data_IF_088330423237
#
_entry.id   IF_088330423237
#
_cell.length_a   1.000
_cell.length_b   1.000
_cell.length_c   1.000
_cell.angle_alpha   90.00
_cell.angle_beta   90.00
_cell.angle_gamma   90.00
#
_symmetry.space_group_name_H-M   'P 1'
#
loop_
_entity.id
_entity.type
_entity.pdbx_description
1 polymer ?
#
# COMPACT_ATOMS: atom_id res chain seq x y z
N UNK A 1 18.95 -12.56 11.75
CA UNK A 1 17.93 -11.57 11.20
C UNK A 1 17.30 -12.45 10.19
N UNK A 2 15.69 -12.23 9.89
CA UNK A 2 15.13 -13.15 8.90
C UNK A 2 15.50 -12.82 7.58
N UNK A 3 15.73 -13.78 6.46
CA UNK A 3 16.35 -13.54 5.32
C UNK A 3 15.36 -12.37 4.38
N UNK A 4 16.25 -11.52 3.80
CA UNK A 4 14.73 -10.55 2.89
C UNK A 4 14.65 -12.11 1.77
N UNK A 5 13.63 -12.09 0.94
CA UNK A 5 13.65 -12.79 -0.45
C UNK A 5 13.04 -11.91 -1.30
N UNK A 6 13.83 -11.46 -2.46
CA UNK A 6 14.23 -10.65 -3.00
C UNK A 6 13.93 -11.15 -5.00
N UNK A 7 13.22 -10.65 -5.27
CA UNK A 7 13.14 -10.92 -6.93
C UNK A 7 13.32 -9.61 -7.66
N UNK A 8 14.13 -9.96 -8.77
CA UNK A 8 14.99 -8.89 -9.76
C UNK A 8 14.06 -8.75 -11.25
N UNK A 9 13.74 -7.90 -12.10
CA UNK A 9 12.84 -7.83 -12.59
C UNK A 9 13.48 -7.00 -13.76
N UNK A 10 14.09 -7.25 -14.81
CA UNK A 10 14.48 -6.66 -15.92
C UNK A 10 14.89 -7.29 -17.13
N UNK A 11 14.73 -6.02 -17.96
CA UNK A 11 14.33 -7.31 -19.68
C UNK A 11 15.98 -6.93 -19.85
N UNK A 12 16.88 -6.32 -19.29
CA UNK A 12 18.59 -6.37 -20.07
C UNK A 12 19.10 -7.47 -19.15
N UNK A 13 19.58 -8.27 -19.80
CA UNK A 13 20.27 -9.37 -19.56
C UNK A 13 21.91 -8.85 -18.50
N UNK A 14 22.46 -7.89 -19.02
CA UNK A 14 23.81 -7.20 -18.11
C UNK A 14 23.38 -6.28 -17.13
N UNK A 15 21.94 -5.53 -16.62
CA UNK A 15 21.29 -4.99 -15.65
C UNK A 15 20.57 -6.37 -14.51
N UNK A 16 20.45 -7.08 -14.93
CA UNK A 16 20.17 -8.30 -14.43
C UNK A 16 21.33 -8.90 -13.54
N UNK A 17 22.60 -9.29 -14.57
CA UNK A 17 23.84 -9.62 -14.13
C UNK A 17 24.08 -8.49 -12.84
N UNK A 18 24.20 -7.31 -13.28
CA UNK A 18 24.79 -6.30 -12.16
C UNK A 18 24.15 -5.91 -10.81
N UNK A 19 22.57 -6.22 -11.20
CA UNK A 19 21.84 -6.54 -9.81
C UNK A 19 22.02 -8.04 -8.78
N UNK A 20 22.35 -8.74 -9.59
CA UNK A 20 22.70 -9.89 -8.89
C UNK A 20 24.40 -10.27 -8.27
N UNK A 21 24.91 -9.70 -8.79
CA UNK A 21 26.28 -9.47 -8.39
C UNK A 21 26.56 -8.59 -6.80
N UNK A 22 25.79 -7.32 -7.01
CA UNK A 22 25.42 -6.45 -5.92
C UNK A 22 24.57 -7.49 -4.71
N UNK A 23 23.82 -8.28 -4.77
CA UNK A 23 22.80 -8.62 -3.97
C UNK A 23 23.47 -10.00 -3.16
N UNK A 24 24.34 -10.37 -4.29
CA UNK A 24 25.06 -11.80 -3.69
C UNK A 24 26.18 -10.81 -2.59
N UNK A 25 26.37 -10.02 -2.02
CA UNK A 25 27.26 -9.48 -1.52
C UNK A 25 26.60 -9.55 -0.52
N UNK A 26 25.70 -9.14 -0.04
CA UNK A 26 24.57 -9.12 0.74
C UNK A 26 23.62 -10.26 1.66
N UNK A 27 24.77 -10.66 2.59
CA UNK A 27 24.24 -11.98 3.79
C UNK A 27 22.51 -12.38 4.16
N UNK A 28 22.01 -10.90 3.94
CA UNK A 28 20.44 -10.65 4.58
C UNK A 28 19.46 -11.30 3.27
N UNK A 29 19.93 -11.07 1.99
CA UNK A 29 19.19 -11.00 1.12
C UNK A 29 19.26 -12.06 -0.01
N UNK A 30 17.96 -12.73 -0.25
CA UNK A 30 18.15 -14.22 -0.80
C UNK A 30 17.36 -13.88 -2.14
N UNK A 31 18.14 -14.20 -3.37
CA UNK A 31 17.38 -14.08 -4.56
C UNK A 31 16.47 -15.15 -5.01
N UNK A 32 14.96 -14.86 -4.72
CA UNK A 32 14.02 -15.99 -5.19
C UNK A 32 13.65 -16.15 -6.44
N UNK A 33 13.86 -15.13 -7.41
CA UNK A 33 13.32 -15.53 -8.54
C UNK A 33 14.19 -14.33 -9.86
N UNK A 34 14.13 -14.46 -10.56
CA UNK A 34 14.85 -13.66 -12.04
C UNK A 34 14.10 -13.33 -13.23
N UNK A 35 13.11 -12.51 -13.43
CA UNK A 35 11.96 -12.61 -14.44
C UNK A 35 12.59 -11.42 -15.37
N UNK A 36 12.50 -11.40 -16.70
CA UNK A 36 12.70 -10.55 -17.98
C UNK A 36 11.81 -9.93 -18.55
N UNK A 37 10.47 -9.63 -17.80
CA UNK A 37 8.96 -9.28 -18.25
C UNK A 37 8.04 -9.36 -17.15
N UNK A 38 6.94 -8.05 -16.95
CA UNK A 38 6.30 -8.17 -16.30
C UNK A 38 5.51 -9.32 -15.88
N UNK A 39 4.92 -10.09 -17.02
CA UNK A 39 4.15 -11.20 -16.78
C UNK A 39 5.09 -12.42 -16.19
N UNK A 40 6.64 -12.70 -16.37
CA UNK A 40 6.93 -13.57 -15.47
C UNK A 40 7.19 -13.22 -14.36
N UNK A 41 7.48 -11.72 -14.20
CA UNK A 41 7.27 -10.86 -12.70
C UNK A 41 5.98 -11.59 -11.85
N UNK A 42 5.29 -11.11 -12.56
CA UNK A 42 3.78 -11.27 -11.68
C UNK A 42 3.24 -13.07 -11.23
N UNK A 43 3.77 -13.96 -12.12
CA UNK A 43 4.24 -15.19 -11.83
C UNK A 43 4.77 -15.79 -10.25
N UNK A 44 6.31 -15.25 -10.74
CA UNK A 44 6.86 -15.48 -9.57
C UNK A 44 6.65 -14.21 -8.42
N UNK A 45 5.91 -13.33 -8.35
CA UNK A 45 5.62 -12.72 -7.14
C UNK A 45 3.86 -13.73 -6.20
N UNK A 46 3.54 -14.29 -7.29
CA UNK A 46 2.44 -15.35 -6.63
C UNK A 46 2.81 -16.53 -6.03
N UNK A 47 4.01 -17.12 -6.34
CA UNK A 47 4.67 -18.34 -6.55
C UNK A 47 5.91 -18.14 -5.51
N UNK A 48 6.62 -17.21 -5.45
CA UNK A 48 7.74 -16.71 -4.72
C UNK A 48 7.20 -16.03 -3.29
N UNK A 49 6.21 -14.99 -3.43
CA UNK A 49 5.78 -14.27 -2.56
C UNK A 49 6.93 -13.35 -1.58
N UNK A 50 8.02 -12.74 -2.61
CA UNK A 50 9.11 -11.98 -2.47
C UNK A 50 8.62 -10.98 -1.22
N UNK A 51 9.76 -10.55 -0.26
CA UNK A 51 9.78 -9.19 0.20
C UNK A 51 10.09 -8.15 -0.54
N UNK A 52 10.98 -8.02 -1.25
CA UNK A 52 11.37 -6.91 -2.04
C UNK A 52 12.10 -7.41 -3.69
N UNK A 53 11.68 -6.42 -4.19
CA UNK A 53 11.40 -6.62 -5.77
C UNK A 53 12.01 -5.31 -6.19
N UNK A 54 13.41 -5.70 -7.13
CA UNK A 54 13.75 -4.32 -7.56
C UNK A 54 13.07 -4.84 -9.06
N UNK A 55 12.77 -3.44 -10.10
CA UNK A 55 11.81 -3.73 -10.88
C UNK A 55 12.33 -2.34 -11.80
N UNK A 56 12.85 -3.01 -13.25
CA UNK A 56 12.47 -2.23 -14.24
C UNK A 56 10.96 -1.57 -14.84
N UNK A 57 11.15 -0.64 -15.27
CA UNK A 57 9.82 0.66 -15.84
C UNK A 57 10.10 -0.34 -17.20
N UNK A 58 10.47 0.19 -17.62
CA UNK A 58 10.45 -0.75 -19.26
C UNK A 58 10.73 -1.45 -19.90
N UNK A 59 9.43 -2.48 -19.70
CA UNK A 59 9.88 -3.83 -20.00
C UNK A 59 9.05 -4.16 -21.31
N UNK A 60 9.34 -4.94 -22.05
CA UNK A 60 8.51 -5.82 -23.04
C UNK A 60 7.10 -6.33 -22.27
N UNK A 61 5.77 -6.19 -23.29
CA UNK A 61 5.05 -7.03 -22.98
C UNK A 61 3.52 -6.15 -21.61
N UNK A 62 4.42 -6.06 -20.36
CA UNK A 62 4.07 -5.36 -19.76
C UNK A 62 5.31 -4.86 -18.78
N UNK A 63 4.84 -3.41 -18.86
CA UNK A 63 5.92 -2.04 -18.04
C UNK A 63 6.01 -2.49 -16.39
N UNK A 64 6.32 -1.88 -15.77
CA UNK A 64 6.78 -2.09 -14.48
C UNK A 64 5.71 -1.28 -13.79
N UNK A 65 4.82 -0.13 -14.14
CA UNK A 65 3.82 -0.05 -13.79
C UNK A 65 2.15 -0.69 -13.58
N UNK A 66 2.52 -1.17 -14.97
CA UNK A 66 1.64 -2.27 -15.22
C UNK A 66 1.54 -3.67 -13.98
N UNK A 67 3.08 -4.34 -14.10
CA UNK A 67 3.33 -4.79 -12.77
C UNK A 67 2.52 -4.54 -11.56
N UNK A 68 2.87 -3.42 -11.13
CA UNK A 68 2.38 -2.91 -9.90
C UNK A 68 0.34 -3.04 -10.08
N UNK A 69 0.16 -2.06 -11.14
CA UNK A 69 -1.19 -2.54 -11.43
C UNK A 69 -1.63 -3.74 -11.18
N UNK A 70 -1.34 -4.97 -11.79
CA UNK A 70 -1.91 -6.08 -11.26
C UNK A 70 -1.67 -6.97 -10.39
N UNK A 71 -0.44 -6.53 -9.47
CA UNK A 71 0.21 -7.13 -7.87
C UNK A 71 -1.46 -7.12 -6.66
N UNK A 72 -1.84 -8.30 -6.78
CA UNK A 72 -2.78 -8.02 -5.23
C UNK A 72 -2.26 -7.46 -4.11
N UNK A 73 -3.05 -6.37 -3.27
CA UNK A 73 -2.35 -5.67 -2.04
C UNK A 73 -1.68 -6.45 -1.00
N UNK A 74 -2.12 -7.64 -1.11
CA UNK A 74 -1.88 -8.36 0.01
C UNK A 74 -0.38 -9.46 -0.39
N UNK A 75 -0.16 -9.32 -1.63
CA UNK A 75 1.49 -10.13 -2.04
C UNK A 75 2.39 -8.64 -2.90
N UNK A 76 2.24 -7.35 -2.63
CA UNK A 76 2.74 -6.14 -3.13
C UNK A 76 3.96 -6.37 -2.46
N UNK A 77 4.96 -6.44 -3.22
CA UNK A 77 6.48 -6.68 -2.49
C UNK A 77 6.86 -5.27 -2.05
N UNK A 78 7.57 -4.33 -0.93
CA UNK A 78 8.73 -3.38 -1.50
C UNK A 78 9.54 -3.41 -2.41
N UNK A 79 8.97 -2.10 -3.18
CA UNK A 79 9.71 -2.23 -4.68
C UNK A 79 10.78 -0.92 -4.54
N UNK A 80 11.77 -0.98 -5.41
CA UNK A 80 12.61 -0.30 -5.60
C UNK A 80 12.70 -0.52 -7.22
N UNK A 81 12.17 0.85 -7.88
CA UNK A 81 12.83 0.84 -9.31
C UNK A 81 14.11 1.05 -9.89
N UNK A 82 14.53 0.33 -10.85
CA UNK A 82 15.98 0.11 -11.38
C UNK A 82 15.77 0.63 -13.42
N UNK A 83 15.81 1.95 -13.02
CA UNK A 83 15.71 2.46 -14.50
C UNK A 83 16.45 3.07 -15.74
N UNK A 84 16.85 3.46 -16.70
CA UNK A 84 17.84 4.07 -17.42
C UNK A 84 16.85 5.49 -17.85
N UNK A 85 15.54 5.92 -17.33
CA UNK A 85 14.88 6.78 -17.26
C UNK A 85 14.52 7.89 -16.05
N UNK A 86 14.95 8.87 -16.23
CA UNK A 86 15.12 10.11 -15.31
C UNK A 86 13.46 10.67 -14.89
N UNK A 87 12.86 10.78 -16.15
CA UNK A 87 11.62 11.45 -16.31
C UNK A 87 10.52 10.52 -15.52
N UNK A 88 10.76 9.31 -15.14
CA UNK A 88 9.54 8.62 -14.45
C UNK A 88 9.75 8.12 -12.71
N UNK A 89 10.56 9.31 -12.45
CA UNK A 89 11.07 9.45 -10.90
C UNK A 89 9.73 9.92 -10.08
N UNK A 90 9.10 10.58 -10.88
CA UNK A 90 8.10 11.63 -9.87
C UNK A 90 6.40 10.07 -10.11
N UNK A 91 6.77 9.34 -11.44
CA UNK A 91 5.56 8.56 -10.81
C UNK A 91 6.00 7.51 -10.68
N UNK A 92 7.45 7.27 -10.03
CA UNK A 92 8.07 5.98 -8.72
C UNK A 92 7.46 6.58 -8.07
N UNK A 93 7.32 7.91 -7.18
CA UNK A 93 7.11 8.55 -6.09
C UNK A 93 5.15 8.21 -6.13
N UNK A 94 4.82 8.34 -7.10
CA UNK A 94 3.57 8.13 -7.09
C UNK A 94 3.26 6.74 -7.04
N UNK A 95 3.72 6.19 -7.51
CA UNK A 95 4.04 4.44 -7.51
C UNK A 95 3.80 3.79 -6.28
N UNK A 96 4.38 4.47 -5.17
CA UNK A 96 4.84 4.72 -3.73
C UNK A 96 6.20 4.00 -4.04
N UNK A 97 6.82 3.53 -4.79
CA UNK A 97 8.22 2.84 -4.70
C UNK A 97 8.89 3.42 -3.30
N UNK A 98 10.00 2.47 -2.52
CA UNK A 98 10.13 3.04 -1.96
C UNK A 98 11.76 3.86 -1.76
N UNK A 99 11.83 3.43 -3.22
CA UNK A 99 13.47 4.17 -3.91
C UNK A 99 13.67 3.79 -5.59
N UNK A 100 14.48 4.78 -6.00
CA UNK A 100 14.35 4.75 -7.49
C UNK A 100 15.56 4.70 -7.23
N UNK A 101 16.32 3.69 -8.40
CA UNK A 101 18.02 3.62 -9.09
C UNK A 101 18.08 4.02 -10.63
N UNK A 102 18.89 5.04 -11.20
CA UNK A 102 18.76 5.99 -12.00
C UNK A 102 20.08 4.73 -12.90
N UNK A 103 19.99 3.73 -13.86
CA UNK A 103 20.68 3.46 -14.71
C UNK A 103 21.82 4.53 -15.33
N UNK A 104 23.06 4.21 -15.48
CA UNK A 104 23.80 3.57 -14.47
C UNK A 104 23.64 3.82 -13.04
N UNK A 105 23.78 3.31 -12.30
CA UNK A 105 24.25 3.45 -10.70
C UNK A 105 25.10 3.14 -9.97
N UNK A 106 26.23 3.56 -9.15
CA UNK A 106 27.28 3.67 -8.03
C UNK A 106 26.81 2.48 -7.34
N UNK A 107 27.58 1.76 -6.78
CA UNK A 107 27.67 0.25 -5.60
C UNK A 107 26.89 1.37 -4.54
N UNK A 108 27.43 2.52 -4.07
CA UNK A 108 26.84 3.50 -2.83
C UNK A 108 25.77 3.85 -3.29
N UNK A 109 25.29 4.62 -4.65
CA UNK A 109 23.87 4.32 -4.77
C UNK A 109 23.04 3.40 -4.46
N UNK A 110 23.36 2.10 -4.80
CA UNK A 110 22.47 0.58 -4.51
C UNK A 110 22.61 0.78 -3.34
N UNK A 111 23.83 0.53 -2.68
CA UNK A 111 24.31 0.35 -0.64
C UNK A 111 23.03 0.91 -0.34
N UNK A 112 22.90 2.43 -0.39
CA UNK A 112 21.97 3.33 0.09
C UNK A 112 20.69 3.09 0.04
N UNK A 113 20.17 2.96 -0.90
CA UNK A 113 18.66 2.10 -0.88
C UNK A 113 18.70 0.78 -0.37
N UNK A 114 19.13 -0.52 -0.31
CA UNK A 114 19.38 -1.30 0.34
C UNK A 114 19.36 -1.27 1.59
N UNK A 115 19.92 0.05 2.13
CA UNK A 115 19.91 0.35 3.46
C UNK A 115 18.57 0.55 3.80
N UNK A 116 17.85 1.77 3.30
CA UNK A 116 16.83 2.13 3.41
C UNK A 116 15.57 0.85 3.45
N UNK A 117 15.69 0.59 2.22
CA UNK A 117 14.82 -1.16 2.03
C UNK A 117 15.04 -1.93 3.54
N UNK A 118 16.11 -1.98 3.48
CA UNK A 118 15.92 -3.02 5.05
C UNK A 118 15.78 -2.32 6.23
N UNK A 119 15.82 -1.33 6.44
CA UNK A 119 15.04 -0.37 7.71
C UNK A 119 13.52 -0.34 7.17
N UNK A 120 13.39 -0.49 6.45
CA UNK A 120 11.34 -0.34 6.51
C UNK A 120 10.98 -1.57 6.03
N UNK A 121 11.63 -3.04 5.98
CA UNK A 121 11.47 -4.27 6.49
C UNK A 121 11.41 -4.40 7.95
N UNK A 122 12.57 -4.00 8.26
CA UNK A 122 12.13 -4.26 9.78
C UNK A 122 11.55 -3.46 10.43
N UNK A 123 11.30 -2.51 10.36
CA UNK A 123 10.42 -1.05 10.86
C UNK A 123 8.82 -2.15 10.73
N UNK A 124 8.88 -2.72 10.17
CA UNK A 124 7.02 -3.66 9.85
C UNK A 124 7.02 -4.90 10.31
N UNK A 125 8.06 -5.91 10.01
CA UNK A 125 8.71 -6.66 11.43
C UNK A 125 7.95 -6.64 12.70
N UNK A 126 8.68 -5.41 13.42
CA UNK A 126 8.36 -5.04 14.49
C UNK A 126 7.10 -4.62 14.73
N UNK A 127 6.06 -4.04 13.73
CA UNK A 127 5.26 -3.78 13.48
C UNK A 127 4.36 -4.68 13.75
N UNK A 128 4.33 -5.75 12.91
CA UNK A 128 3.60 -6.65 12.73
C UNK A 128 4.06 -7.90 14.06
N UNK A 129 5.15 -8.01 14.78
CA UNK A 129 5.13 -8.65 16.04
C UNK A 129 4.03 -7.91 17.62
N UNK A 130 4.51 -6.28 17.33
CA UNK A 130 3.57 -5.85 17.99
C UNK A 130 1.82 -5.99 18.21
N UNK A 131 1.49 -6.06 16.83
CA UNK A 131 -0.23 -6.29 16.53
C UNK A 131 -0.33 -7.91 16.87
N UNK A 132 0.51 -8.60 16.79
CA UNK A 132 0.15 -10.17 16.88
C UNK A 132 0.40 -9.94 18.26
N UNK A 133 1.18 -9.38 19.03
CA UNK A 133 1.32 -9.79 20.64
C UNK A 133 0.27 -8.91 21.25
N UNK A 134 -0.22 -7.30 20.31
CA UNK A 134 -1.75 -7.16 21.23
C UNK A 134 -2.71 -7.77 20.92
N UNK A 135 -3.58 -8.09 19.50
CA UNK A 135 -4.24 -9.30 19.68
C UNK A 135 -3.83 -10.40 20.08
N UNK A 136 -3.30 -11.03 20.95
CA UNK A 136 -2.90 -12.12 21.90
C UNK A 136 -3.08 -11.59 23.29
N UNK A 137 -2.95 -10.43 23.42
CA UNK A 137 -3.31 -9.79 24.64
C UNK A 137 -4.82 -9.71 25.20
N UNK A 138 -5.06 -9.16 23.55
CA UNK A 138 -6.97 -9.02 23.73
C UNK A 138 -7.44 -10.12 23.62
N UNK A 139 -7.36 -11.30 23.24
CA UNK A 139 -7.92 -12.38 23.44
C UNK A 139 -7.96 -13.07 25.10
N UNK A 140 -6.87 -12.51 25.68
CA UNK A 140 -7.07 -12.37 27.05
C UNK A 140 -7.72 -11.77 27.86
N UNK A 141 -8.36 -10.80 27.46
CA UNK A 141 -8.96 -9.64 28.40
C UNK A 141 -10.45 -9.79 27.60
N UNK A 142 -10.97 -10.69 26.64
CA UNK A 142 -12.25 -10.75 26.59
C UNK A 142 -13.53 -10.97 27.33
N UNK A 143 -13.84 -10.68 28.04
CA UNK A 143 -14.76 -10.23 29.55
C UNK A 143 -15.32 -8.92 29.44
N UNK A 144 -15.60 -8.55 28.14
CA UNK A 144 -16.74 -7.00 27.82
C UNK A 144 -17.09 -7.23 26.39
N UNK A 145 -18.17 -6.95 25.93
CA UNK A 145 -19.41 -7.14 25.10
C UNK A 145 -19.07 -5.97 24.48
N UNK A 146 -18.18 -5.55 23.44
CA UNK A 146 -18.30 -4.03 22.24
C UNK A 146 -17.46 -4.82 20.77
N UNK A 147 -18.26 -4.58 20.54
CA UNK A 147 -18.49 -4.30 19.08
C UNK A 147 -17.21 -4.75 18.24
N UNK A 148 -16.57 -6.34 17.48
CA UNK A 148 -15.47 -6.40 17.33
C UNK A 148 -14.74 -5.90 15.79
N UNK A 149 -14.86 -4.58 15.61
CA UNK A 149 -14.36 -3.53 15.04
C UNK A 149 -13.06 -2.66 15.32
N UNK A 150 -12.37 -2.43 14.57
CA UNK A 150 -10.77 -2.04 15.24
C UNK A 150 -11.65 -0.72 15.31
N UNK A 151 -10.90 0.02 16.37
CA UNK A 151 -11.32 1.37 16.82
C UNK A 151 -9.92 2.33 16.95
N UNK A 152 -9.12 1.47 17.02
CA UNK A 152 -7.74 2.65 17.26
C UNK A 152 -6.32 1.90 15.92
N UNK A 153 -6.17 2.69 15.04
CA UNK A 153 -4.29 2.28 14.37
C UNK A 153 -3.20 2.88 15.03
N UNK A 154 -2.30 1.52 15.05
CA UNK A 154 -0.81 2.42 15.58
C UNK A 154 -0.06 2.96 14.05
N UNK A 155 -0.03 4.21 14.46
CA UNK A 155 1.30 4.87 13.36
C UNK A 155 2.25 4.88 14.08
N UNK A 156 3.56 4.19 13.25
CA UNK A 156 4.71 4.61 14.01
C UNK A 156 5.50 5.21 12.71
N UNK A 157 5.99 6.10 13.00
CA UNK A 157 7.26 7.03 12.42
C UNK A 157 8.60 6.55 12.97
N UNK A 158 9.82 7.10 12.40
CA UNK A 158 10.92 7.45 13.29
C UNK A 158 11.10 7.95 14.61
N UNK A 159 11.50 6.60 16.00
CA UNK A 159 11.20 7.29 17.42
C UNK A 159 9.90 7.35 17.73
N UNK A 160 8.66 7.75 16.99
CA UNK A 160 7.49 7.65 17.83
C UNK A 160 5.73 6.52 17.21
N UNK A 161 5.80 6.45 18.57
CA UNK A 161 4.43 5.53 18.09
C UNK A 161 3.60 6.39 18.36
N UNK A 162 2.18 6.63 17.45
CA UNK A 162 1.45 7.75 18.00
C UNK A 162 -0.04 6.82 17.27
N UNK A 163 -0.73 6.63 18.03
CA UNK A 163 -2.55 5.71 18.25
C UNK A 163 -2.89 6.98 17.28
N UNK A 164 -4.24 6.88 16.49
CA UNK A 164 -5.17 7.32 15.77
C UNK A 164 -6.34 6.51 15.92
N UNK A 165 -7.42 7.12 16.70
CA UNK A 165 -8.81 6.77 17.03
C UNK A 165 -9.77 6.53 15.87
N UNK A 166 -9.95 5.87 14.95
CA UNK A 166 -10.73 5.59 13.79
C UNK A 166 -11.75 6.73 13.68
N UNK A 167 -12.48 6.85 15.18
CA UNK A 167 -13.21 7.52 14.96
C UNK A 167 -12.81 9.15 14.81
N UNK A 168 -11.81 9.55 14.53
CA UNK A 168 -11.38 10.42 14.16
C UNK A 168 -10.72 10.84 12.53
N UNK A 169 -11.06 9.46 11.70
CA UNK A 169 -10.61 9.60 10.62
C UNK A 169 -11.92 10.19 9.52
N UNK A 170 -11.88 11.23 9.11
CA UNK A 170 -12.72 11.94 7.62
C UNK A 170 -12.79 10.87 6.72
N UNK A 171 -12.13 10.18 6.22
CA UNK A 171 -12.01 9.42 4.76
C UNK A 171 -10.58 8.85 4.50
N UNK A 172 -10.48 8.15 3.61
CA UNK A 172 -9.30 7.04 3.42
C UNK A 172 -9.46 6.68 1.82
N UNK A 173 -7.83 6.96 1.55
CA UNK A 173 -7.36 7.20 -0.10
C UNK A 173 -6.66 6.01 -0.33
N UNK A 174 -6.87 5.55 -0.78
CA UNK A 174 -5.64 4.49 -1.47
C UNK A 174 -4.67 5.03 -1.89
N UNK A 175 -3.29 4.40 -1.43
CA UNK A 175 -1.90 4.99 -2.51
C UNK A 175 -1.01 3.77 -2.29
N UNK A 176 -1.41 3.28 -3.21
CA UNK A 176 -0.40 2.00 -4.03
C UNK A 176 -0.71 0.88 -2.47
N UNK A 177 0.50 0.03 -1.94
CA UNK A 177 0.43 -0.61 -0.95
C UNK A 177 -0.33 0.01 0.69
N UNK A 178 -0.49 1.23 0.91
CA UNK A 178 -0.70 1.95 1.73
C UNK A 178 -1.91 2.57 1.06
N UNK A 179 -2.54 2.99 2.67
CA UNK A 179 -3.89 4.20 2.70
C UNK A 179 -3.08 5.29 3.59
N UNK A 180 -3.95 6.36 2.99
CA UNK A 180 -3.98 7.59 3.51
C UNK A 180 -5.21 7.55 4.36
N UNK A 181 -4.90 8.10 5.94
CA UNK A 181 -6.13 8.00 6.71
C UNK A 181 -6.24 9.86 6.86
N UNK A 182 -7.10 10.55 6.43
CA UNK A 182 -7.19 11.61 6.41
C UNK A 182 -8.09 12.03 8.27
N UNK A 183 -7.17 12.71 8.58
CA UNK A 183 -7.71 13.37 9.86
C UNK A 183 -7.81 15.16 9.83
N UNK A 184 -9.25 16.11 9.56
CA UNK A 184 -8.82 17.15 9.55
C UNK A 184 -8.02 17.47 8.25
N UNK A 185 -6.83 18.12 9.03
CA UNK A 185 -5.79 19.12 7.88
C UNK A 185 -4.25 18.40 8.10
N UNK A 186 -4.73 16.65 8.56
CA UNK A 186 -3.13 15.91 8.31
C UNK A 186 -3.88 14.71 7.84
N UNK A 187 -2.98 14.60 7.59
CA UNK A 187 -2.84 12.84 6.69
C UNK A 187 -1.85 11.94 6.96
N UNK A 188 -1.93 10.67 7.39
CA UNK A 188 -1.25 9.61 8.15
C UNK A 188 -1.63 8.51 7.03
N UNK A 189 -0.23 7.96 6.87
CA UNK A 189 -0.01 6.59 5.42
C UNK A 189 -0.17 5.33 6.75
N UNK A 190 -0.97 4.43 6.70
CA UNK A 190 -1.04 3.38 7.24
C UNK A 190 -1.00 2.26 6.08
N UNK A 191 -0.41 0.82 6.35
CA UNK A 191 -0.51 0.23 5.52
C UNK A 191 -1.41 -0.70 5.71
N UNK A 192 -2.30 -0.79 4.24
CA UNK A 192 -3.21 -1.94 4.40
C UNK A 192 -3.49 -1.17 2.80
N UNK A 193 -4.75 -2.21 2.34
CA UNK A 193 -5.79 -1.74 1.15
C UNK A 193 -7.21 -1.09 1.90
N UNK A 194 -7.76 -0.36 0.95
CA UNK A 194 -8.75 -0.03 1.77
C UNK A 194 -9.99 -1.05 1.41
N UNK A 195 -9.81 -1.99 0.92
CA UNK A 195 -10.52 -3.65 1.22
C UNK A 195 -10.47 -4.27 2.38
N UNK A 196 -9.20 -4.06 2.53
CA UNK A 196 -8.60 -5.10 3.71
C UNK A 196 -9.35 -3.96 4.69
N UNK A 197 -8.54 -2.81 4.74
CA UNK A 197 -9.31 -1.70 6.25
C UNK A 197 -10.62 -2.22 6.55
N UNK A 198 -11.46 -2.05 5.34
CA UNK A 198 -13.15 -1.68 5.72
C UNK A 198 -13.59 -2.97 6.07
N UNK A 199 -13.41 -4.20 5.99
CA UNK A 199 -13.19 -5.25 6.47
C UNK A 199 -13.52 -5.21 8.24
N UNK A 200 -12.23 -5.16 8.76
CA UNK A 200 -11.90 -4.32 9.87
C UNK A 200 -12.53 -3.14 10.55
N UNK A 201 -13.51 -2.63 10.00
CA UNK A 201 -13.38 -1.04 10.42
C UNK A 201 -16.09 -1.28 10.58
N UNK A 202 -16.20 -0.42 11.20
CA UNK A 202 -17.69 -0.41 11.57
C UNK A 202 -18.36 -0.28 9.96
N UNK A 203 -19.21 -1.23 9.57
CA UNK A 203 -19.72 -0.86 8.30
C UNK A 203 -20.98 0.27 7.80
N UNK A 204 -21.51 0.68 9.57
CA UNK A 204 -22.17 1.82 9.87
C UNK A 204 -21.44 2.74 9.67
N UNK A 205 -20.10 2.66 10.21
CA UNK A 205 -19.52 4.02 10.37
C UNK A 205 -18.60 4.41 8.75
N UNK A 206 -17.80 3.56 7.94
CA UNK A 206 -17.56 3.28 6.75
C UNK A 206 -18.01 3.02 5.73
N UNK A 207 -18.10 3.71 4.66
CA UNK A 207 -18.60 3.05 3.32
C UNK A 207 -17.79 3.56 2.27
N UNK A 208 -17.63 2.28 1.47
CA UNK A 208 -16.62 2.78 0.02
C UNK A 208 -17.64 3.52 -0.84
N UNK A 209 -16.87 4.75 -1.63
CA UNK A 209 -17.58 5.17 -2.82
C UNK A 209 -16.73 5.28 -3.88
N UNK A 210 -15.82 4.70 -3.67
CA UNK A 210 -15.15 4.29 -4.69
C UNK A 210 -13.69 3.32 -4.74
N UNK A 211 -13.21 2.68 -5.78
CA UNK A 211 -12.17 1.22 -5.68
C UNK A 211 -10.84 2.19 -5.19
N UNK A 212 -10.63 3.49 -4.98
CA UNK A 212 -9.87 3.76 -4.00
C UNK A 212 -9.93 4.56 -2.94
N UNK A 213 -11.40 5.03 -2.42
CA UNK A 213 -11.56 5.56 -1.42
C UNK A 213 -12.92 5.18 -0.35
N UNK A 214 -12.67 5.37 0.77
CA UNK A 214 -13.81 4.97 1.32
C UNK A 214 -14.35 6.41 2.59
N UNK A 215 -15.49 6.80 2.81
CA UNK A 215 -15.46 8.07 3.66
C UNK A 215 -16.27 7.42 5.24
N UNK A 216 -15.96 7.91 6.24
CA UNK A 216 -16.30 8.44 7.36
C UNK A 216 -18.10 8.71 7.20
N UNK A 217 -19.25 8.14 7.18
CA UNK A 217 -20.13 8.47 7.26
C UNK A 217 -20.86 9.86 8.08
N UNK A 218 -20.36 9.82 9.47
CA UNK A 218 -20.57 10.81 10.21
C UNK A 218 -19.48 11.95 9.99
N UNK A 219 -18.86 12.02 8.86
CA UNK A 219 -18.49 13.06 8.09
C UNK A 219 -18.96 13.87 6.73
N UNK A 220 -19.94 13.08 6.19
CA UNK A 220 -20.43 13.56 5.03
C UNK A 220 -21.94 14.84 5.21
N UNK A 221 -21.41 15.60 4.58
CA UNK A 221 -22.56 17.36 4.52
C UNK A 221 -23.65 16.84 3.73
N UNK A 222 -23.24 16.22 2.29
CA UNK A 222 -24.12 16.43 1.21
C UNK A 222 -23.55 15.14 0.26
N UNK A 223 -24.71 15.34 -0.79
CA UNK A 223 -24.33 14.37 -1.82
C UNK A 223 -24.88 15.00 -2.96
N UNK A 224 -24.17 15.17 -4.62
CA UNK A 224 -24.55 16.43 -5.35
C UNK A 224 -24.52 15.32 -6.68
N UNK A 225 -25.79 15.36 -7.16
CA UNK A 225 -25.70 14.48 -8.45
C UNK A 225 -24.86 14.64 -9.35
N UNK A 226 -24.34 14.02 -9.95
CA UNK A 226 -23.24 13.92 -11.25
C UNK A 226 -23.83 13.35 -12.73
N UNK A 227 -23.35 13.71 -13.84
CA UNK A 227 -23.59 13.17 -14.83
C UNK A 227 -23.00 11.46 -15.34
N UNK A 228 -23.73 10.56 -15.44
CA UNK A 228 -23.55 9.05 -15.61
C UNK A 228 -24.08 8.07 -14.29
N UNK A 229 -24.90 8.85 -13.32
CA UNK A 229 -25.11 8.02 -12.60
C UNK A 229 -23.91 8.39 -11.15
N UNK A 230 -23.25 9.21 -11.05
CA UNK A 230 -22.07 9.05 -10.17
C UNK A 230 -22.14 10.52 -9.32
N UNK A 231 -21.63 10.29 -8.25
CA UNK A 231 -22.66 11.74 -7.62
C UNK A 231 -21.25 12.15 -6.68
N UNK A 232 -20.82 13.61 -6.06
CA UNK A 232 -20.35 14.11 -4.99
C UNK A 232 -20.32 13.65 -3.85
N UNK A 233 -19.87 13.16 -2.84
CA UNK A 233 -19.68 13.38 -1.56
C UNK A 233 -18.79 14.27 -1.09
N UNK A 234 -19.70 15.54 -0.60
CA UNK A 234 -19.34 16.55 -0.14
C UNK A 234 -19.18 16.34 1.51
N UNK A 235 -17.73 16.82 1.96
CA UNK A 235 -17.23 16.23 3.58
C UNK A 235 -18.17 17.65 4.17
N UNK A 236 -18.32 17.46 5.65
CA UNK A 236 -18.45 18.78 6.74
C UNK A 236 -17.21 19.52 6.24
N UNK A 237 -16.14 19.21 5.60
CA UNK A 237 -14.69 20.68 6.27
C UNK A 237 -14.71 20.64 4.52
N UNK A 238 -15.79 20.31 3.47
CA UNK A 238 -15.47 21.12 2.11
C UNK A 238 -14.81 19.58 1.11
N UNK A 239 -14.34 19.11 1.76
CA UNK A 239 -13.64 17.95 0.76
C UNK A 239 -14.46 16.97 0.12
N UNK A 240 -14.04 16.83 -1.29
CA UNK A 240 -15.14 16.53 -2.73
C UNK A 240 -14.44 15.29 -2.88
N UNK A 241 -15.64 14.18 -2.68
CA UNK A 241 -14.74 12.51 -3.11
C UNK A 241 -16.01 12.38 -4.37
N UNK A 242 -15.85 11.51 -5.10
CA UNK A 242 -16.44 10.72 -6.19
C UNK A 242 -16.85 9.50 -6.03
N UNK A 243 -18.01 9.41 -6.01
CA UNK A 243 -18.74 8.00 -5.70
C UNK A 243 -19.36 7.62 -6.91
N UNK A 244 -18.66 6.53 -7.78
CA UNK A 244 -18.66 5.52 -8.79
C UNK A 244 -20.05 4.69 -8.44
N UNK A 245 -20.71 5.46 -9.39
CA UNK A 245 -21.94 3.99 -9.76
C UNK A 245 -22.42 3.09 -9.19
N UNK A 246 -21.15 2.35 -9.41
CA UNK A 246 -20.77 0.98 -8.97
C UNK A 246 -21.05 0.47 -7.87
N UNK A 247 -20.55 2.28 -6.65
CA UNK A 247 -20.56 1.60 -5.27
C UNK A 247 -21.81 2.40 -4.78
N UNK A 248 -22.80 2.82 -5.54
CA UNK A 248 -24.27 3.61 -4.96
C UNK A 248 -25.16 2.25 -4.20
N UNK A 249 -24.84 1.22 -4.70
CA UNK A 249 -25.78 0.42 -4.13
C UNK A 249 -25.58 -0.01 -2.97
N UNK A 250 -24.24 -0.27 -2.64
CA UNK A 250 -23.84 -0.20 -1.47
C UNK A 250 -24.18 0.95 0.25
N UNK A 251 -23.87 2.35 -0.67
CA UNK A 251 -23.98 3.51 -0.16
C UNK A 251 -25.37 3.37 0.11
N UNK A 252 -26.70 3.09 -0.78
CA UNK A 252 -27.64 3.21 -0.42
C UNK A 252 -28.48 2.14 0.14
N UNK A 253 -27.50 1.28 0.27
CA UNK A 253 -28.03 0.17 1.96
C UNK A 253 -27.36 0.53 3.26
N UNK A 254 -26.48 1.67 2.99
CA UNK A 254 -26.40 2.35 4.12
C UNK A 254 -27.30 2.80 4.64
N UNK A 255 -27.37 4.19 3.71
CA UNK A 255 -29.02 5.57 3.96
C UNK A 255 -30.12 4.67 4.28
N UNK A 256 -29.75 3.34 3.61
CA UNK A 256 -31.40 2.69 4.29
C UNK A 256 -32.92 3.10 3.17
N UNK A 257 -32.15 4.05 2.08
CA UNK A 257 -33.34 4.31 1.26
C UNK A 257 -32.44 4.97 -0.14
N UNK A 258 -33.50 4.93 -1.61
CA UNK A 258 -32.78 5.21 -2.55
C UNK A 258 -31.86 6.55 -2.87
N UNK A 259 -30.92 6.92 -3.63
CA UNK A 259 -30.79 8.11 -4.00
C UNK A 259 -31.47 8.66 -5.16
#
# INVERSE_FOLDING_TARGET
>A
MDVIRTLVVDDESPARSRLLELLQREPHIKVVGVARDGREALNLIHTQTPHLMFLDIQMPVLDGFGVLREIEPELMPVTVFVTAYDKYAIQAFEAHALDYLLKPFSDQRFEAALRRVCQFIKSQNATDLGQRIASLLEERSTTDTRSGYLERVVLKTTGRVTFLDISDVDWIEASGVYVHLHVGQKTHLYRSSVAHLLQRLDPKRFVRVHRSAAVNTDRIRELQPRSHGDYTVVLKDGTELIMSRGYRSEFEVWLRQPL
#
